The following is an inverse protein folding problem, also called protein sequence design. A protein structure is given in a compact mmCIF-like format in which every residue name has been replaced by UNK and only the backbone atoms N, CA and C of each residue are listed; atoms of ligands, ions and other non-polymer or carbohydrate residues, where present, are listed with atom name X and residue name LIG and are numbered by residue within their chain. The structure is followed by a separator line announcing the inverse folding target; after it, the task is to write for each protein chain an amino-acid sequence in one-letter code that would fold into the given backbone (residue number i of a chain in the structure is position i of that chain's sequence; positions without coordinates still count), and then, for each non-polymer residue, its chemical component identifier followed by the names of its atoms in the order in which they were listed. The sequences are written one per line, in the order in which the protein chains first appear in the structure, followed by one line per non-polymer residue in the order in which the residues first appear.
data_IF_744761656940
#
_entry.id   IF_744761656940
#
_cell.length_a   1.000
_cell.length_b   1.000
_cell.length_c   1.000
_cell.angle_alpha   90.00
_cell.angle_beta   90.00
_cell.angle_gamma   90.00
#
_symmetry.space_group_name_H-M   'P 1'
#
loop_
_entity.id
_entity.type
_entity.pdbx_description
1 polymer ?
#
# COMPACT_ATOMS: atom_id res chain seq x y z
N UNK A 1 -41.05 -34.56 15.61
CA UNK A 1 -42.52 -33.69 16.24
C UNK A 1 -41.79 -32.39 16.47
N UNK A 2 -41.79 -31.97 14.94
CA UNK A 2 -42.61 -30.17 14.57
C UNK A 2 -41.22 -29.11 14.28
N UNK A 3 -41.68 -28.11 13.64
CA UNK A 3 -42.32 -28.04 12.64
C UNK A 3 -41.69 -26.47 11.46
N UNK A 4 -42.20 -26.85 10.51
CA UNK A 4 -41.54 -25.66 9.56
C UNK A 4 -43.06 -24.39 9.84
N UNK A 5 -42.77 -23.27 9.11
CA UNK A 5 -43.10 -21.99 8.97
C UNK A 5 -42.35 -20.43 9.35
N UNK A 6 -42.10 -19.38 8.67
CA UNK A 6 -43.04 -18.99 7.76
C UNK A 6 -42.04 -18.17 7.31
N UNK A 7 -41.97 -17.99 5.81
CA UNK A 7 -41.62 -16.25 4.85
C UNK A 7 -43.06 -14.93 4.97
N UNK A 8 -42.56 -14.03 4.94
CA UNK A 8 -43.10 -13.22 4.54
C UNK A 8 -42.28 -12.26 3.93
N UNK A 9 -42.95 -11.67 2.70
CA UNK A 9 -42.02 -10.56 2.10
C UNK A 9 -42.24 -9.15 2.45
N UNK A 10 -41.25 -8.30 1.87
CA UNK A 10 -41.36 -6.83 1.53
C UNK A 10 -41.37 -6.28 0.34
N UNK A 11 -41.90 -5.59 -0.54
CA UNK A 11 -42.82 -5.17 -1.52
C UNK A 11 -41.98 -4.07 -1.07
N UNK A 12 -41.48 -3.31 -2.39
CA UNK A 12 -41.23 -1.67 -2.84
C UNK A 12 -41.10 -1.86 -4.75
N UNK A 13 -42.17 -1.77 -5.18
CA UNK A 13 -42.29 -1.31 -6.21
C UNK A 13 -42.46 0.82 -6.26
N UNK A 14 -42.04 1.05 -6.88
CA UNK A 14 -42.19 2.41 -7.85
C UNK A 14 -41.57 3.30 -8.97
N UNK A 15 -41.99 2.99 -10.13
CA UNK A 15 -41.43 3.60 -11.21
C UNK A 15 -41.69 5.31 -10.96
N UNK A 16 -40.90 5.73 -12.67
CA UNK A 16 -41.17 7.15 -12.89
C UNK A 16 -40.20 8.51 -12.60
N UNK A 17 -39.62 9.27 -13.34
CA UNK A 17 -39.98 9.60 -14.90
C UNK A 17 -39.00 9.87 -15.16
N UNK A 18 -39.06 9.96 -16.88
CA UNK A 18 -38.32 10.82 -17.70
C UNK A 18 -39.11 11.79 -17.93
N UNK A 19 -37.38 12.30 -18.34
CA UNK A 19 -37.74 14.46 -18.42
C UNK A 19 -36.92 14.19 -20.18
N UNK A 20 -37.90 14.36 -21.20
CA UNK A 20 -36.99 14.44 -22.44
C UNK A 20 -37.41 16.68 -22.15
N UNK A 21 -35.85 16.58 -22.65
CA UNK A 21 -36.21 18.28 -23.18
C UNK A 21 -35.63 18.14 -24.30
N UNK A 22 -35.50 18.11 -25.85
CA UNK A 22 -35.53 18.15 -26.76
C UNK A 22 -35.62 20.11 -26.88
N UNK A 23 -34.31 20.46 -27.68
CA UNK A 23 -34.17 21.74 -28.03
C UNK A 23 -33.47 21.79 -29.13
N UNK A 24 -33.41 21.63 -30.47
CA UNK A 24 -32.89 22.04 -31.88
C UNK A 24 -32.49 23.38 -31.84
N UNK A 25 -31.44 23.65 -32.02
CA UNK A 25 -31.49 24.74 -32.95
C UNK A 25 -29.69 25.10 -33.77
N UNK A 26 -29.49 24.42 -34.63
CA UNK A 26 -28.15 24.74 -35.41
C UNK A 26 -26.74 25.68 -35.45
N UNK A 27 -25.81 24.68 -35.68
CA UNK A 27 -24.28 24.98 -36.39
C UNK A 27 -23.85 25.47 -35.25
N UNK A 28 -22.51 24.90 -34.91
CA UNK A 28 -21.30 25.75 -34.85
C UNK A 28 -20.40 24.53 -34.85
N UNK A 29 -19.30 23.87 -35.65
CA UNK A 29 -18.15 22.93 -35.30
C UNK A 29 -17.68 22.89 -34.46
N UNK A 30 -17.06 21.71 -33.65
CA UNK A 30 -16.34 21.38 -32.78
C UNK A 30 -15.61 20.03 -33.24
N UNK A 31 -14.66 19.61 -34.27
CA UNK A 31 -13.98 18.60 -33.97
C UNK A 31 -12.36 18.77 -32.77
N UNK A 32 -12.97 18.17 -32.04
CA UNK A 32 -11.84 17.65 -30.76
C UNK A 32 -12.40 17.74 -29.42
N UNK A 33 -13.49 16.57 -28.88
CA UNK A 33 -13.82 16.35 -27.77
C UNK A 33 -13.75 14.59 -28.25
N UNK A 34 -13.48 13.52 -28.12
CA UNK A 34 -13.51 12.32 -27.70
C UNK A 34 -12.35 11.45 -27.49
N UNK A 35 -12.20 11.01 -26.69
CA UNK A 35 -11.12 9.54 -26.22
C UNK A 35 -9.71 9.04 -26.15
N UNK A 36 -9.39 10.60 -25.69
CA UNK A 36 -7.78 10.98 -25.14
C UNK A 36 -7.45 9.76 -24.07
N UNK A 37 -8.85 9.50 -22.90
CA UNK A 37 -8.37 9.33 -22.07
C UNK A 37 -8.31 7.27 -21.49
N UNK A 38 -9.24 6.84 -22.90
CA UNK A 38 -9.12 5.56 -23.27
C UNK A 38 -7.51 4.70 -23.59
N UNK A 39 -7.50 5.56 -24.43
CA UNK A 39 -6.20 4.88 -25.41
C UNK A 39 -4.78 4.85 -24.26
N UNK A 40 -4.89 5.95 -23.69
CA UNK A 40 -3.84 5.96 -22.34
C UNK A 40 -3.94 4.98 -21.89
N UNK A 41 -4.92 4.51 -20.70
CA UNK A 41 -5.14 3.43 -20.16
C UNK A 41 -5.11 2.01 -21.35
N UNK A 42 -5.09 1.59 -22.25
CA UNK A 42 -4.97 0.69 -22.83
C UNK A 42 -3.59 0.58 -22.71
N UNK A 43 -2.92 1.50 -23.48
CA UNK A 43 -0.90 1.24 -23.05
C UNK A 43 -0.25 1.12 -22.11
N UNK A 44 -1.18 1.45 -21.16
CA UNK A 44 -0.34 1.06 -19.81
C UNK A 44 -0.60 -0.44 -19.17
N UNK A 45 -2.07 -0.54 -19.69
CA UNK A 45 -2.35 -1.91 -19.46
C UNK A 45 -1.89 -3.16 -20.26
N UNK A 46 -1.11 -2.38 -21.20
CA UNK A 46 -0.30 -3.26 -22.62
C UNK A 46 1.19 -3.68 -21.94
N UNK A 47 1.78 -2.69 -21.13
CA UNK A 47 2.84 -2.74 -20.24
C UNK A 47 3.20 -3.84 -19.30
N UNK A 48 1.54 -3.48 -18.67
CA UNK A 48 1.13 -4.33 -17.58
C UNK A 48 1.22 -5.68 -18.37
N UNK A 49 0.47 -5.97 -19.14
CA UNK A 49 0.28 -7.41 -19.19
C UNK A 49 1.70 -8.01 -19.82
N UNK A 50 2.55 -7.05 -20.48
CA UNK A 50 4.09 -7.36 -20.99
C UNK A 50 4.86 -7.78 -19.76
N UNK A 51 4.76 -6.71 -19.12
CA UNK A 51 5.84 -7.02 -17.56
C UNK A 51 5.41 -8.27 -16.51
N UNK A 52 3.81 -8.38 -16.64
CA UNK A 52 3.65 -10.15 -16.24
C UNK A 52 4.07 -10.99 -17.07
N UNK A 53 4.18 -11.18 -18.63
CA UNK A 53 4.36 -12.10 -18.81
C UNK A 53 6.19 -12.43 -19.19
N UNK A 54 6.99 -11.43 -19.02
CA UNK A 54 8.16 -11.28 -19.02
C UNK A 54 8.94 -10.77 -17.48
N UNK A 55 8.44 -10.88 -16.67
CA UNK A 55 8.79 -10.34 -15.34
C UNK A 55 10.06 -9.30 -15.41
N UNK A 56 10.62 -8.62 -16.45
CA UNK A 56 11.46 -7.88 -16.79
C UNK A 56 11.95 -6.17 -16.39
N UNK A 57 12.01 -6.43 -15.12
CA UNK A 57 12.55 -5.35 -14.25
C UNK A 57 12.46 -4.17 -15.44
N UNK A 58 14.08 -3.88 -16.30
CA UNK A 58 14.73 -3.25 -17.39
C UNK A 58 13.26 -2.35 -18.06
N UNK A 59 12.22 -2.75 -18.24
CA UNK A 59 10.94 -2.45 -18.75
C UNK A 59 10.63 -1.85 -18.06
N UNK A 60 9.74 -1.92 -16.39
CA UNK A 60 9.76 -1.04 -15.55
C UNK A 60 10.03 -0.25 -14.81
N UNK A 61 11.36 -0.04 -14.99
CA UNK A 61 12.14 0.56 -14.29
C UNK A 61 12.05 2.10 -15.09
N UNK A 62 12.06 1.70 -16.26
CA UNK A 62 12.54 2.54 -17.82
C UNK A 62 10.89 3.57 -18.14
N UNK A 63 9.98 3.14 -17.53
CA UNK A 63 8.42 3.88 -17.51
C UNK A 63 8.78 5.01 -15.83
N UNK A 64 8.93 4.16 -14.67
CA UNK A 64 8.92 5.11 -13.82
C UNK A 64 7.91 5.86 -13.38
N UNK A 65 7.55 5.67 -12.04
CA UNK A 65 6.07 5.97 -11.43
C UNK A 65 5.97 7.85 -11.40
N UNK A 66 6.37 8.59 -11.27
CA UNK A 66 6.80 9.97 -11.99
C UNK A 66 6.10 10.52 -13.17
N UNK A 67 6.61 9.77 -13.89
CA UNK A 67 6.80 9.76 -15.86
C UNK A 67 5.39 9.09 -15.91
N UNK A 68 5.15 8.15 -15.52
CA UNK A 68 4.06 7.60 -15.82
C UNK A 68 2.56 8.22 -15.13
N UNK A 69 2.65 9.09 -14.36
CA UNK A 69 1.68 9.87 -13.80
C UNK A 69 1.13 10.93 -14.69
N UNK A 70 2.46 11.33 -14.59
CA UNK A 70 2.18 12.38 -15.77
C UNK A 70 1.93 12.36 -17.72
N UNK A 71 2.18 11.06 -17.26
CA UNK A 71 1.50 10.76 -19.09
C UNK A 71 0.06 9.94 -19.12
N UNK A 72 -0.38 9.45 -18.20
CA UNK A 72 -1.67 8.63 -17.96
C UNK A 72 -2.82 9.13 -17.00
N UNK A 73 -2.05 10.05 -15.98
CA UNK A 73 -2.72 10.25 -14.82
C UNK A 73 -2.16 9.53 -13.62
N UNK A 74 -2.52 9.89 -12.34
CA UNK A 74 -2.49 9.54 -11.19
C UNK A 74 -3.04 8.26 -10.84
N UNK A 75 -4.29 8.15 -10.98
CA UNK A 75 -5.01 6.96 -10.84
C UNK A 75 -4.72 5.78 -11.69
N UNK A 76 -4.66 5.53 -12.68
CA UNK A 76 -4.28 5.00 -14.15
C UNK A 76 -2.56 4.12 -13.20
N UNK A 77 -2.00 5.38 -13.19
CA UNK A 77 -0.38 4.86 -12.52
C UNK A 77 -0.51 4.23 -11.42
N UNK A 78 -1.44 4.54 -10.26
CA UNK A 78 -1.43 3.87 -8.95
C UNK A 78 -1.71 2.70 -9.37
N UNK A 79 -2.56 2.30 -10.28
CA UNK A 79 -3.30 0.82 -10.62
C UNK A 79 -2.33 0.06 -11.15
N UNK A 80 -1.61 0.56 -11.92
CA UNK A 80 -0.48 0.00 -12.72
C UNK A 80 0.53 -0.29 -12.42
N UNK A 81 1.41 0.39 -11.11
CA UNK A 81 1.80 0.06 -10.43
C UNK A 81 1.90 -0.98 -9.09
N UNK A 82 0.67 -0.76 -8.73
CA UNK A 82 0.36 -1.59 -7.54
C UNK A 82 0.19 -3.27 -8.56
N UNK A 83 -0.01 -3.20 -9.70
CA UNK A 83 -0.33 -4.52 -10.65
C UNK A 83 1.26 -5.17 -10.55
N UNK A 84 2.49 -4.46 -10.54
CA UNK A 84 3.99 -4.44 -10.52
C UNK A 84 3.98 -4.86 -9.50
N UNK A 85 4.28 -4.45 -8.62
CA UNK A 85 4.34 -4.20 -6.83
C UNK A 85 3.96 -5.98 -6.61
N UNK A 86 2.64 -6.26 -6.91
CA UNK A 86 2.23 -7.77 -6.75
C UNK A 86 2.41 -8.69 -7.32
N UNK A 87 2.85 -8.74 -8.57
CA UNK A 87 4.00 -9.52 -9.76
C UNK A 87 5.27 -9.74 -9.49
N UNK A 88 6.11 -8.71 -8.80
CA UNK A 88 7.24 -8.93 -8.69
C UNK A 88 7.00 -9.30 -7.01
N UNK A 89 6.09 -9.01 -6.23
CA UNK A 89 6.27 -10.01 -4.98
C UNK A 89 6.10 -11.31 -4.80
N UNK A 90 5.02 -11.72 -5.65
CA UNK A 90 4.85 -13.31 -6.15
C UNK A 90 5.80 -13.37 -6.85
N UNK A 91 6.56 -13.33 -7.78
CA UNK A 91 7.94 -13.81 -8.55
C UNK A 91 9.49 -13.76 -7.10
N UNK A 92 9.00 -13.01 -6.19
CA UNK A 92 9.95 -13.17 -5.19
C UNK A 92 11.39 -11.84 -5.45
N UNK A 93 11.02 -11.07 -6.44
CA UNK A 93 11.77 -10.01 -6.51
C UNK A 93 11.98 -9.21 -6.05
N UNK A 94 12.39 -9.05 -4.59
CA UNK A 94 11.99 -8.19 -3.98
C UNK A 94 12.75 -7.17 -3.48
N UNK A 95 14.53 -6.43 -4.74
CA UNK A 95 14.64 -5.31 -5.06
C UNK A 95 13.96 -4.77 -5.50
N UNK A 96 13.43 -5.01 -6.55
CA UNK A 96 12.31 -4.25 -7.48
C UNK A 96 11.02 -3.82 -6.54
N UNK A 97 10.53 -4.60 -6.07
CA UNK A 97 9.08 -4.23 -4.94
C UNK A 97 9.72 -2.93 -4.34
N UNK A 98 10.83 -3.21 -3.95
CA UNK A 98 11.16 -2.06 -2.91
C UNK A 98 11.25 -0.79 -3.35
N UNK A 99 12.59 -0.81 -5.04
CA UNK A 99 12.41 0.07 -5.81
C UNK A 99 11.16 0.97 -6.09
N UNK A 100 10.20 0.38 -6.52
CA UNK A 100 8.83 0.76 -7.45
C UNK A 100 8.10 1.47 -6.07
N UNK A 101 8.21 0.49 -4.76
CA UNK A 101 7.45 1.32 -3.49
C UNK A 101 8.08 2.16 -3.00
N UNK A 102 9.14 2.59 -3.12
CA UNK A 102 10.22 4.24 -2.67
C UNK A 102 9.80 4.98 -3.79
N UNK A 103 10.07 4.63 -4.76
CA UNK A 103 9.11 5.78 -6.27
C UNK A 103 8.14 6.39 -5.86
N UNK A 104 6.80 5.35 -5.76
CA UNK A 104 5.50 5.93 -5.43
C UNK A 104 5.53 6.69 -3.93
N UNK A 105 6.11 6.48 -2.41
CA UNK A 105 6.75 6.56 -1.82
C UNK A 105 7.04 8.17 -1.70
N UNK A 106 8.15 8.18 -2.53
CA UNK A 106 8.71 9.56 -3.42
C UNK A 106 8.15 10.68 -3.70
N UNK A 107 7.08 10.33 -4.83
CA UNK A 107 6.63 10.51 -5.42
C UNK A 107 5.62 11.20 -4.20
N UNK A 108 4.68 10.41 -3.46
CA UNK A 108 3.38 10.93 -2.08
C UNK A 108 4.17 11.73 -1.69
N UNK A 109 4.89 11.50 -0.83
CA UNK A 109 6.07 12.72 -0.34
C UNK A 109 6.08 14.40 -0.74
N UNK A 110 6.43 14.35 -2.21
CA UNK A 110 6.93 15.46 -2.72
C UNK A 110 5.46 16.08 -3.29
N UNK A 111 4.45 15.55 -3.22
CA UNK A 111 2.71 16.00 -3.88
C UNK A 111 2.28 15.94 -2.43
N UNK A 112 2.73 15.57 -1.18
CA UNK A 112 2.02 15.98 -0.11
C UNK A 112 0.70 15.43 -0.04
N UNK A 113 0.80 14.10 -0.60
CA UNK A 113 -0.56 13.27 -0.69
C UNK A 113 -0.61 12.31 0.71
N UNK A 114 -1.80 11.84 1.05
CA UNK A 114 -2.17 11.09 1.78
C UNK A 114 -1.64 9.42 2.14
N UNK A 115 -0.75 9.47 2.70
CA UNK A 115 0.24 8.29 2.74
C UNK A 115 -0.60 7.14 3.46
N UNK A 116 -1.74 7.67 4.00
CA UNK A 116 -2.55 6.45 5.24
C UNK A 116 -3.17 5.91 3.63
N UNK A 117 -4.08 6.51 3.35
CA UNK A 117 -4.46 6.28 1.86
C UNK A 117 -3.78 4.98 0.99
N UNK A 118 -2.69 5.52 0.32
CA UNK A 118 -1.71 4.51 0.12
C UNK A 118 -1.43 3.81 0.65
N UNK A 119 -1.26 3.15 1.91
CA UNK A 119 -1.11 1.89 2.52
C UNK A 119 -2.62 1.12 1.90
N UNK A 120 -3.76 1.81 2.38
CA UNK A 120 -4.85 0.69 2.13
C UNK A 120 -5.00 0.43 0.72
N UNK A 121 -4.88 1.45 -0.06
CA UNK A 121 -5.05 1.16 -1.32
C UNK A 121 -3.96 0.30 -2.08
N UNK A 122 -2.50 0.61 -1.25
CA UNK A 122 -1.38 -0.97 -1.36
C UNK A 122 -1.77 -2.60 -0.98
N UNK A 123 -3.04 -2.37 0.33
CA UNK A 123 -2.90 -3.43 0.80
C UNK A 123 -4.32 -4.09 0.35
N UNK A 124 -5.60 -3.16 -0.37
CA UNK A 124 -6.76 -3.88 -0.91
C UNK A 124 -6.82 -4.45 -2.50
N UNK A 125 -6.02 -5.84 -1.99
CA UNK A 125 -6.11 -6.28 -3.12
C UNK A 125 -5.75 -7.82 -3.46
N UNK A 126 -5.91 -8.65 -4.44
CA UNK A 126 -6.31 -9.81 -3.98
C UNK A 126 -5.67 -11.05 -2.96
N UNK A 127 -6.18 -12.08 -2.37
CA UNK A 127 -6.37 -12.68 -2.14
C UNK A 127 -4.97 -13.86 -1.79
N UNK A 128 -3.77 -13.36 -2.25
CA UNK A 128 -2.67 -14.19 -1.54
C UNK A 128 -1.99 -13.40 -0.65
N UNK A 129 -2.08 -14.38 0.66
CA UNK A 129 -1.71 -14.34 2.25
C UNK A 129 -0.11 -14.09 1.83
N UNK A 130 0.56 -14.58 0.97
CA UNK A 130 1.77 -14.40 1.18
C UNK A 130 2.39 -13.07 0.93
N UNK A 131 1.99 -12.56 -0.69
CA UNK A 131 2.16 -11.23 -1.39
C UNK A 131 2.29 -10.27 -0.51
N UNK A 132 0.67 -10.18 0.34
CA UNK A 132 0.46 -9.03 1.34
C UNK A 132 1.25 -9.17 2.51
N UNK A 133 1.64 -9.85 3.10
CA UNK A 133 2.92 -10.38 4.43
C UNK A 133 4.16 -9.53 3.81
N UNK A 134 4.68 -10.15 2.71
CA UNK A 134 6.37 -9.48 2.27
C UNK A 134 5.53 -7.75 2.02
N UNK A 135 4.24 -7.50 1.39
CA UNK A 135 4.28 -6.01 1.16
C UNK A 135 4.11 -5.36 2.16
N UNK A 136 3.62 -5.82 3.30
CA UNK A 136 3.84 -5.11 4.82
C UNK A 136 5.08 -4.88 5.13
N UNK A 137 6.02 -6.30 5.58
CA UNK A 137 7.50 -5.90 5.62
C UNK A 137 8.27 -4.84 4.87
N UNK A 138 7.74 -4.53 3.79
CA UNK A 138 8.73 -3.57 2.96
C UNK A 138 8.14 -2.06 3.01
N UNK A 139 6.50 -2.18 3.28
CA UNK A 139 5.87 -0.56 3.71
C UNK A 139 6.88 -0.43 4.59
N UNK A 140 7.22 -1.17 5.56
CA UNK A 140 7.64 -0.68 7.28
C UNK A 140 8.72 -0.66 7.17
N UNK A 141 9.66 -1.06 6.30
CA UNK A 141 10.95 -0.68 5.98
C UNK A 141 10.93 0.78 5.13
N UNK A 142 9.80 0.90 4.24
CA UNK A 142 10.38 2.42 3.59
C UNK A 142 9.94 3.16 4.56
N UNK A 143 8.96 3.35 4.92
CA UNK A 143 8.55 4.40 6.12
C UNK A 143 9.27 4.58 6.96
N UNK A 144 10.11 3.46 7.74
CA UNK A 144 11.06 3.75 9.24
C UNK A 144 12.85 4.36 8.21
N UNK A 145 12.77 4.03 6.83
CA UNK A 145 13.87 4.14 6.26
C UNK A 145 14.16 5.73 6.26
N UNK A 146 12.66 6.21 6.19
CA UNK A 146 12.35 8.07 5.83
C UNK A 146 12.12 8.67 7.06
N UNK A 147 12.21 7.84 8.39
CA UNK A 147 12.09 9.05 9.33
C UNK A 147 10.63 8.71 9.90
N UNK A 148 9.78 8.01 9.12
CA UNK A 148 8.04 8.24 9.36
C UNK A 148 7.53 7.10 10.17
N UNK A 149 8.20 7.29 11.19
CA UNK A 149 7.80 6.28 11.86
C UNK A 149 5.86 6.17 12.41
N UNK A 150 5.71 7.04 12.96
CA UNK A 150 3.93 6.49 13.06
C UNK A 150 3.00 5.74 11.55
N UNK A 151 3.79 6.37 10.47
CA UNK A 151 3.51 5.33 9.35
C UNK A 151 3.75 4.01 9.48
N UNK A 152 5.09 3.76 9.74
CA UNK A 152 5.75 2.03 9.82
C UNK A 152 4.88 1.32 10.65
N UNK A 153 4.64 2.16 12.47
CA UNK A 153 3.88 1.47 13.41
C UNK A 153 2.49 1.20 12.83
N UNK A 154 1.88 2.14 12.02
CA UNK A 154 0.46 1.70 11.41
C UNK A 154 0.42 0.69 10.72
N UNK A 155 1.30 0.81 9.57
CA UNK A 155 1.62 0.04 8.64
C UNK A 155 1.93 -1.71 9.50
N UNK A 156 2.26 -1.72 10.79
CA UNK A 156 2.20 -3.21 11.33
C UNK A 156 1.03 -3.22 12.09
N UNK A 157 0.65 -2.07 12.81
CA UNK A 157 -0.37 -2.63 13.23
C UNK A 157 -1.73 -3.22 12.25
N UNK A 158 -1.83 -2.26 10.86
CA UNK A 158 -2.77 -2.75 10.33
C UNK A 158 -2.46 -4.31 9.44
N UNK A 159 -1.31 -4.87 9.34
CA UNK A 159 -1.19 -5.92 8.90
C UNK A 159 -1.58 -6.70 9.72
N UNK A 160 -1.67 -6.70 11.79
CA UNK A 160 -1.49 -7.27 12.27
C UNK A 160 -3.67 -7.44 12.38
N UNK A 161 -4.00 -6.87 12.13
CA UNK A 161 -5.84 -6.75 12.00
C UNK A 161 -6.34 -6.82 10.95
N UNK A 162 -5.62 -7.32 9.78
CA UNK A 162 -5.91 -7.99 8.84
C UNK A 162 -5.08 -9.74 8.61
N UNK A 163 -4.42 -9.55 9.80
CA UNK A 163 -4.33 -11.34 10.00
C UNK A 163 -2.97 -11.69 9.54
N UNK A 164 -1.99 -10.67 8.84
CA UNK A 164 -0.89 -10.90 8.75
C UNK A 164 -0.23 -10.84 9.60
N UNK A 165 1.01 -11.54 9.62
CA UNK A 165 2.23 -10.90 10.37
C UNK A 165 3.51 -10.60 9.52
N UNK A 166 3.89 -9.37 10.28
CA UNK A 166 5.27 -9.07 9.55
C UNK A 166 6.39 -9.78 10.04
N UNK A 167 7.25 -9.32 8.89
CA UNK A 167 8.86 -10.03 9.34
C UNK A 167 9.61 -9.83 10.08
N UNK A 168 10.05 -10.40 11.16
CA UNK A 168 10.52 -10.31 11.92
C UNK A 168 12.25 -9.13 11.70
N UNK A 169 12.63 -9.30 10.38
CA UNK A 169 13.97 -8.11 9.67
C UNK A 169 13.37 -6.72 9.48
N UNK A 170 11.77 -6.84 9.30
CA UNK A 170 11.24 -5.11 8.91
C UNK A 170 10.98 -4.72 10.33
N UNK A 171 10.24 -5.57 11.73
CA UNK A 171 10.13 -4.93 12.58
C UNK A 171 11.71 -5.02 13.29
N UNK A 172 12.47 -5.88 13.53
CA UNK A 172 13.92 -5.51 13.71
C UNK A 172 14.43 -3.80 13.89
N UNK A 173 13.93 -3.64 12.37
CA UNK A 173 14.40 -2.47 11.96
C UNK A 173 13.69 -1.29 12.08
N UNK A 174 12.65 -1.49 12.44
CA UNK A 174 11.52 -0.78 13.28
C UNK A 174 11.67 0.13 14.46
N UNK A 175 12.22 -1.55 14.65
CA UNK A 175 12.50 -0.70 16.55
C UNK A 175 13.72 -0.12 16.36
N UNK A 176 15.01 -0.50 15.92
CA UNK A 176 16.37 0.13 15.57
C UNK A 176 15.42 1.90 15.61
N UNK A 177 15.22 2.51 14.30
CA UNK A 177 15.15 3.51 14.25
C UNK A 177 14.45 4.21 15.12
N UNK A 178 13.42 3.16 15.89
CA UNK A 178 12.75 4.09 16.61
C UNK A 178 13.24 4.71 17.91
N UNK A 179 14.88 3.45 18.66
CA UNK A 179 15.37 3.59 19.42
C UNK A 179 16.37 4.60 19.60
N UNK A 180 16.75 4.68 17.89
CA UNK A 180 17.44 6.24 17.46
C UNK A 180 16.73 7.32 17.33
N UNK A 181 15.84 7.45 17.06
CA UNK A 181 14.25 8.67 17.22
C UNK A 181 14.65 8.89 18.83
N UNK A 182 14.98 8.00 19.81
CA UNK A 182 14.90 8.11 21.32
C UNK A 182 13.08 7.93 21.48
N UNK A 183 12.31 7.38 20.55
CA UNK A 183 10.79 6.85 20.74
C UNK A 183 10.45 6.24 21.91
N UNK A 184 10.71 6.06 22.95
CA UNK A 184 10.59 5.25 24.35
C UNK A 184 9.44 4.38 23.72
N UNK A 185 8.10 5.10 24.11
CA UNK A 185 6.80 4.35 24.00
C UNK A 185 6.18 3.68 23.35
N UNK A 186 6.68 3.92 22.07
CA UNK A 186 6.20 2.91 20.29
C UNK A 186 7.11 2.06 20.44
N UNK A 187 8.63 2.40 20.74
CA UNK A 187 9.61 1.14 20.86
C UNK A 187 9.33 0.14 21.60
N UNK A 188 8.65 0.77 23.11
CA UNK A 188 8.74 -0.39 23.66
C UNK A 188 7.34 -1.34 23.77
N UNK A 189 6.07 -0.62 23.46
CA UNK A 189 4.62 -0.83 22.97
C UNK A 189 4.93 -2.08 21.66
N UNK A 190 5.69 -1.53 20.39
CA UNK A 190 6.00 -2.62 19.63
C UNK A 190 6.60 -3.39 20.28
N UNK A 191 7.98 -3.69 20.30
CA UNK A 191 8.39 -5.21 21.48
C UNK A 191 7.42 -5.52 22.19
N UNK A 192 6.66 -4.69 23.18
CA UNK A 192 5.29 -6.05 23.61
C UNK A 192 4.36 -6.53 22.58
N UNK A 193 3.90 -5.73 21.61
CA UNK A 193 3.06 -6.71 20.42
C UNK A 193 3.52 -7.58 19.91
N UNK A 194 5.05 -7.35 19.65
CA UNK A 194 5.70 -8.59 19.06
C UNK A 194 6.07 -9.79 20.15
N UNK A 195 5.98 -10.11 21.16
CA UNK A 195 5.69 -10.82 22.20
C UNK A 195 4.48 -11.52 22.71
N UNK A 196 3.43 -10.68 22.16
CA UNK A 196 2.52 -11.28 22.20
C UNK A 196 1.82 -11.70 21.08
N UNK A 197 2.11 -11.30 20.35
CA UNK A 197 0.82 -11.69 18.40
C UNK A 197 2.34 -12.05 17.53
N UNK A 198 3.29 -12.08 17.76
CA UNK A 198 4.33 -12.27 16.79
C UNK A 198 4.46 -10.95 16.37
N UNK A 199 5.45 -10.98 15.44
CA UNK A 199 6.58 -11.55 15.09
C UNK A 199 7.32 -11.81 16.72
N UNK A 200 7.67 -13.29 17.18
CA UNK A 200 8.11 -13.25 17.98
C UNK A 200 9.90 -12.90 17.97
N UNK A 201 10.18 -12.24 19.18
CA UNK A 201 11.58 -11.39 19.13
C UNK A 201 12.47 -12.26 19.02
N UNK A 202 14.10 -12.10 18.03
CA UNK A 202 14.86 -12.80 17.85
C UNK A 202 16.21 -12.25 19.00
N UNK A 203 17.39 -13.22 19.14
CA UNK A 203 18.11 -12.75 19.77
C UNK A 203 18.67 -10.86 19.32
N UNK A 204 18.49 -10.67 18.18
CA UNK A 204 18.73 -9.36 17.77
C UNK A 204 17.89 -8.62 18.23
N UNK A 205 16.69 -9.12 18.53
CA UNK A 205 15.21 -7.68 18.89
C UNK A 205 15.87 -7.57 20.27
N UNK A 206 16.51 -8.63 20.96
CA UNK A 206 16.54 -8.61 22.05
C UNK A 206 18.28 -7.65 22.38
N UNK A 207 18.96 -7.88 21.80
CA UNK A 207 20.40 -6.73 21.52
C UNK A 207 19.92 -5.70 21.24
N UNK A 208 18.64 -5.15 20.32
CA UNK A 208 18.37 -3.40 20.02
C UNK A 208 17.57 -3.05 21.32
N UNK A 209 16.64 -3.80 21.98
CA UNK A 209 16.16 -3.74 23.69
C UNK A 209 17.42 -3.20 24.22
N UNK A 210 18.20 -4.09 24.36
CA UNK A 210 19.10 -4.19 25.63
C UNK A 210 20.12 -2.93 25.45
N UNK A 211 20.65 -2.86 24.01
CA UNK A 211 21.48 -1.50 24.09
C UNK A 211 20.36 -0.19 24.15
N UNK A 212 19.23 0.00 23.84
CA UNK A 212 18.19 1.00 24.03
C UNK A 212 18.14 1.59 25.68
N UNK A 213 18.18 -0.14 26.56
CA UNK A 213 17.91 1.05 27.87
C UNK A 213 19.18 1.18 28.48
N UNK A 214 20.21 0.44 28.36
CA UNK A 214 21.52 0.33 28.87
C UNK A 214 22.17 2.33 27.80
N UNK A 215 22.07 1.92 27.05
CA UNK A 215 22.26 3.83 26.28
C UNK A 215 21.48 4.82 27.00
N UNK A 216 20.20 4.64 27.57
CA UNK A 216 19.17 5.61 28.55
C UNK A 216 19.57 5.60 29.97
N UNK A 217 20.52 4.44 30.29
CA UNK A 217 21.19 4.79 31.19
C UNK A 217 22.60 5.50 31.79
N UNK A 218 23.47 5.68 30.38
CA UNK A 218 24.52 6.71 30.17
C UNK A 218 24.06 7.64 30.52
N UNK A 219 22.88 8.03 29.73
CA UNK A 219 22.49 9.49 29.38
C UNK A 219 21.52 10.33 30.72
N UNK A 220 21.56 9.61 31.64
CA UNK A 220 20.70 9.99 32.83
C UNK A 220 22.19 10.52 34.17
N UNK A 221 23.43 9.93 33.89
CA UNK A 221 24.50 9.92 34.68
C UNK A 221 25.64 11.22 33.92
N UNK A 222 24.99 12.12 33.38
CA UNK A 222 25.76 13.58 33.02
C UNK A 222 24.68 14.94 33.58
#
# INVERSE_FOLDING_TARGET
MYSRVSAAPLLYDSDYSTSNCESNSDSESNPLRENVHGVKSVELFSVVVRVVKTLNWGVTRKVGFPIAVQKYGFDQSLVGFKMFVYVYACAEMQMEVYALLREIFCYYQKAQLDLFGLLYALLDSPGDAKGSTFLVSVLIKVFASNNMLENAIDAFEQARVIGFQPGIRSCNFLLKCLAEANERDSLVTLFKEMKNYGPYPSLYTYTIMMNFYCSGIMAKVQ
#
